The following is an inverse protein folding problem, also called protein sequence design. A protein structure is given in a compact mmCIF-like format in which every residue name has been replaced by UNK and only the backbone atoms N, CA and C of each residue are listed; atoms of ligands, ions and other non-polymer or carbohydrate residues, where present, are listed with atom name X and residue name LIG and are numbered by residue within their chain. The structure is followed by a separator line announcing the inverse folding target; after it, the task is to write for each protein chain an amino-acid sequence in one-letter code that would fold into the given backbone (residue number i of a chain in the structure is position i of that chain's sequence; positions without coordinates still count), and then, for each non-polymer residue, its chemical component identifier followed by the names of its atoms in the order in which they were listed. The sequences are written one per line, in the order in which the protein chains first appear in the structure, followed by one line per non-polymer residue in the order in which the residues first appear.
data_IF_899463759762
#
_entry.id   IF_899463759762
#
_cell.length_a   1.000
_cell.length_b   1.000
_cell.length_c   1.000
_cell.angle_alpha   90.00
_cell.angle_beta   90.00
_cell.angle_gamma   90.00
#
_symmetry.space_group_name_H-M   'P 1'
#
loop_
_entity.id
_entity.type
_entity.pdbx_description
1 polymer ?
#
# COMPACT_ATOMS: atom_id res chain seq x y z
N UNK A 1 1.15 -4.88 -2.08
CA UNK A 1 2.37 -5.31 -1.86
C UNK A 1 2.80 -6.31 -2.46
N UNK A 2 2.04 -7.60 -2.14
CA UNK A 2 3.03 -8.60 -3.03
C UNK A 2 3.04 -8.39 -4.35
N UNK A 3 2.64 -8.13 -5.58
CA UNK A 3 2.57 -7.56 -6.85
C UNK A 3 3.64 -6.53 -7.19
N UNK A 4 3.25 -5.38 -6.31
CA UNK A 4 4.47 -4.31 -6.14
C UNK A 4 5.65 -4.14 -5.44
N UNK A 5 6.28 -5.49 -4.81
CA UNK A 5 7.60 -5.37 -4.11
C UNK A 5 8.65 -5.50 -5.14
N UNK A 6 8.53 -5.32 -6.38
CA UNK A 6 9.55 -6.22 -7.44
C UNK A 6 9.85 -7.48 -7.11
N UNK A 7 9.44 -8.10 -6.39
CA UNK A 7 9.83 -9.71 -6.20
C UNK A 7 8.51 -10.76 -7.19
N UNK A 8 8.81 -11.23 -8.20
CA UNK A 8 8.18 -11.90 -9.38
C UNK A 8 7.72 -13.10 -8.48
N UNK A 9 7.68 -13.33 -7.05
CA UNK A 9 7.23 -14.75 -6.22
C UNK A 9 5.51 -15.24 -6.70
N UNK A 10 4.62 -14.22 -7.03
CA UNK A 10 3.24 -14.66 -7.11
C UNK A 10 2.99 -14.37 -8.93
N UNK A 11 2.50 -15.05 -9.27
CA UNK A 11 2.24 -15.42 -11.02
C UNK A 11 0.76 -14.10 -11.35
N UNK A 12 -0.02 -13.98 -9.96
CA UNK A 12 -0.97 -13.17 -10.28
C UNK A 12 -1.59 -12.36 -9.40
N UNK A 13 -2.17 -11.25 -8.97
CA UNK A 13 -2.98 -10.89 -7.83
C UNK A 13 -4.18 -10.18 -8.05
N UNK A 14 -5.33 -10.50 -7.71
CA UNK A 14 -6.99 -9.47 -7.21
C UNK A 14 -6.48 -8.88 -6.09
N UNK A 15 -6.77 -7.09 -6.14
CA UNK A 15 -6.69 -6.31 -4.96
C UNK A 15 -8.70 -6.32 -5.38
N UNK A 16 -9.01 -6.18 -4.11
CA UNK A 16 -10.87 -6.02 -3.74
C UNK A 16 -10.95 -5.21 -3.10
N UNK A 17 -11.06 -4.27 -3.34
CA UNK A 17 -11.16 -2.83 -2.35
C UNK A 17 -10.18 -1.97 -1.00
N UNK A 18 -8.85 -2.72 -1.49
CA UNK A 18 -7.65 -2.26 -0.87
C UNK A 18 -7.42 -1.13 -0.90
N UNK A 19 -7.44 -0.70 0.59
CA UNK A 19 -6.69 0.30 0.66
C UNK A 19 -5.63 0.66 0.43
N UNK A 20 -5.21 1.39 -1.10
CA UNK A 20 -4.17 1.85 -1.72
C UNK A 20 -2.92 2.71 -1.03
N UNK A 21 -3.64 4.05 0.03
CA UNK A 21 -2.77 4.50 1.03
C UNK A 21 -3.55 5.34 2.23
N UNK A 22 -3.18 5.00 3.36
CA UNK A 22 -3.80 5.07 4.49
C UNK A 22 -4.32 6.27 4.83
N UNK A 23 -3.56 7.52 3.88
CA UNK A 23 -3.79 8.66 4.09
C UNK A 23 -5.31 9.12 3.83
N UNK A 24 -5.55 8.13 2.49
CA UNK A 24 -7.16 8.26 2.33
C UNK A 24 -8.23 6.92 3.33
N UNK A 25 -7.54 6.85 4.05
CA UNK A 25 -8.80 5.89 5.19
C UNK A 25 -9.17 6.68 6.10
N UNK A 26 -10.18 6.36 6.90
CA UNK A 26 -10.61 6.82 8.30
C UNK A 26 -9.43 7.20 9.26
N UNK A 27 -9.75 8.32 9.95
CA UNK A 27 -8.83 8.71 11.03
C UNK A 27 -8.71 7.93 12.36
N UNK A 28 -10.19 7.20 12.20
CA UNK A 28 -10.35 6.51 13.74
C UNK A 28 -9.44 5.38 13.56
N UNK A 29 -9.70 4.25 12.79
CA UNK A 29 -9.14 2.88 12.37
C UNK A 29 -7.60 3.43 12.00
N UNK A 30 -7.14 4.04 10.97
CA UNK A 30 -5.77 4.78 10.49
C UNK A 30 -4.70 4.72 11.95
N UNK A 31 -5.23 6.30 12.40
CA UNK A 31 -4.03 6.79 13.37
C UNK A 31 -4.11 5.98 14.70
N UNK A 32 -5.43 4.77 15.00
CA UNK A 32 -4.87 3.52 15.91
C UNK A 32 -3.90 2.77 15.62
N UNK A 33 -3.69 2.51 14.45
CA UNK A 33 -3.10 1.80 14.19
C UNK A 33 -1.55 2.27 13.64
N UNK A 34 -1.56 3.09 12.66
CA UNK A 34 -0.08 3.99 11.94
C UNK A 34 0.14 5.24 12.74
N UNK A 35 -0.53 5.75 13.58
CA UNK A 35 -0.26 6.79 14.38
C UNK A 35 -1.02 8.09 13.95
N UNK A 36 -0.45 9.39 13.94
CA UNK A 36 -0.58 10.53 13.06
C UNK A 36 0.47 10.19 11.81
N UNK A 37 0.08 11.65 10.76
CA UNK A 37 1.14 11.00 10.51
C UNK A 37 2.24 12.39 10.64
N UNK A 38 1.92 13.16 11.40
CA UNK A 38 3.23 13.33 12.06
C UNK A 38 4.35 12.97 13.00
N UNK A 39 3.56 11.87 13.30
CA UNK A 39 4.59 10.76 14.30
C UNK A 39 4.72 9.81 13.57
N UNK A 40 4.20 9.45 12.47
CA UNK A 40 5.23 8.24 11.59
C UNK A 40 4.62 8.20 10.21
N UNK A 41 4.96 9.37 9.77
CA UNK A 41 4.93 9.94 7.96
C UNK A 41 5.79 8.99 7.28
N UNK A 42 7.08 8.39 7.94
CA UNK A 42 7.74 7.04 7.02
C UNK A 42 7.17 5.77 6.89
N UNK A 43 6.11 5.41 7.59
CA UNK A 43 5.38 4.49 7.60
C UNK A 43 4.18 4.51 6.79
N UNK A 44 3.15 5.45 6.71
CA UNK A 44 2.53 6.00 5.55
C UNK A 44 3.08 6.10 4.51
N UNK A 45 4.20 6.56 4.10
CA UNK A 45 5.18 6.31 2.69
C UNK A 45 5.56 5.05 2.20
N UNK A 46 5.86 4.10 3.52
CA UNK A 46 6.36 2.48 2.78
C UNK A 46 4.85 2.06 2.83
N UNK A 47 4.34 2.15 3.61
CA UNK A 47 2.79 1.38 3.37
C UNK A 47 1.54 2.04 2.09
N UNK A 48 2.26 2.82 1.42
CA UNK A 48 1.46 3.19 0.53
C UNK A 48 1.92 2.44 -0.94
N UNK A 49 0.89 1.78 -1.44
CA UNK A 49 1.08 1.01 -2.68
C UNK A 49 1.60 1.94 -4.18
N UNK A 50 1.01 3.14 -3.96
CA UNK A 50 0.88 4.22 -5.16
C UNK A 50 2.18 4.24 -5.16
N UNK A 51 3.06 4.63 -3.92
CA UNK A 51 4.61 4.91 -4.26
C UNK A 51 5.23 3.97 -4.66
N UNK A 52 5.02 2.50 -4.83
CA UNK A 52 5.38 0.99 -5.30
C UNK A 52 4.94 0.85 -6.52
N UNK A 53 3.79 1.83 -7.24
CA UNK A 53 3.71 1.34 -8.71
C UNK A 53 4.46 0.82 -10.22
N UNK A 54 5.44 1.81 -9.70
CA UNK A 54 6.84 1.54 -10.96
C UNK A 54 7.49 0.25 -10.50
N UNK A 55 7.31 -0.55 -9.27
CA UNK A 55 7.52 -1.95 -9.62
C UNK A 55 6.94 -3.24 -9.59
N UNK A 56 5.25 -2.39 -10.07
CA UNK A 56 4.49 -3.56 -10.21
C UNK A 56 4.70 -4.35 -11.30
N UNK A 57 4.81 -5.71 -11.22
CA UNK A 57 4.97 -7.09 -12.36
C UNK A 57 3.74 -7.87 -12.52
N UNK A 58 3.99 -8.99 -13.98
CA UNK A 58 2.55 -8.58 -14.19
C UNK A 58 1.94 -8.56 -15.40
N UNK A 59 1.23 -9.10 -16.29
CA UNK A 59 0.58 -8.39 -17.14
C UNK A 59 -1.02 -8.02 -16.19
N UNK A 60 -0.99 -6.74 -16.72
CA UNK A 60 -2.29 -6.19 -16.77
C UNK A 60 -3.86 -6.19 -17.59
N UNK A 61 -5.00 -6.81 -16.93
CA UNK A 61 -5.67 -7.22 -18.04
C UNK A 61 -6.39 -6.21 -18.87
#
# INVERSE_FOLDING_TARGET
MSMSEGTPIFKAGVAVAAPTDWRFYDSVYTERFMRTPKENMEGYNAASAINRANKLNGELL
#
